data_IF_165776205475
#
_entry.id   IF_165776205475
#
_cell.length_a   1.000
_cell.length_b   1.000
_cell.length_c   1.000
_cell.angle_alpha   90.00
_cell.angle_beta   90.00
_cell.angle_gamma   90.00
#
_symmetry.space_group_name_H-M   'P 1'
#
loop_
_entity.id
_entity.type
_entity.pdbx_description
1 polymer ?
#
# COMPACT_ATOMS: atom_id res chain seq x y z
N UNK A 1 -26.94 15.62 -25.46
CA UNK A 1 -27.08 14.40 -24.47
C UNK A 1 -28.42 14.34 -24.64
N UNK A 2 -29.14 13.22 -25.00
CA UNK A 2 -30.52 12.51 -25.30
C UNK A 2 -30.53 11.87 -24.14
N UNK A 3 -31.08 11.97 -22.95
CA UNK A 3 -31.43 11.24 -21.91
C UNK A 3 -32.71 10.12 -21.85
N UNK A 4 -32.99 9.08 -22.26
CA UNK A 4 -34.62 8.55 -22.06
C UNK A 4 -34.72 7.21 -21.17
N UNK A 5 -35.50 7.42 -20.37
CA UNK A 5 -36.19 6.24 -19.91
C UNK A 5 -37.04 5.17 -20.55
N UNK A 6 -36.28 4.11 -20.38
CA UNK A 6 -37.02 2.63 -20.51
C UNK A 6 -37.77 2.12 -19.57
N UNK A 7 -39.21 1.48 -19.80
CA UNK A 7 -39.89 0.77 -18.93
C UNK A 7 -39.83 -0.52 -19.54
N UNK A 8 -39.56 -1.50 -18.62
CA UNK A 8 -40.05 -3.12 -19.58
C UNK A 8 -40.00 -4.20 -18.60
N UNK A 9 -40.91 -5.20 -18.81
CA UNK A 9 -41.15 -6.27 -17.86
C UNK A 9 -39.90 -7.12 -17.54
N UNK A 10 -39.09 -7.14 -18.36
CA UNK A 10 -37.87 -8.06 -18.10
C UNK A 10 -36.40 -6.87 -18.67
N UNK A 11 -35.46 -7.79 -18.20
CA UNK A 11 -33.87 -6.53 -18.74
C UNK A 11 -33.57 -7.04 -20.01
N UNK A 12 -33.99 -8.11 -20.37
CA UNK A 12 -33.62 -8.53 -22.05
C UNK A 12 -34.74 -7.53 -22.46
N UNK A 13 -35.96 -7.48 -22.23
CA UNK A 13 -36.71 -6.44 -23.53
C UNK A 13 -36.34 -5.05 -23.18
N UNK A 14 -35.85 -4.65 -22.34
CA UNK A 14 -35.65 -3.28 -21.77
C UNK A 14 -34.17 -3.06 -22.57
N UNK A 15 -33.22 -3.71 -22.69
CA UNK A 15 -32.05 -3.67 -23.31
C UNK A 15 -32.35 -4.01 -24.70
N UNK A 16 -33.24 -4.76 -25.42
CA UNK A 16 -34.11 -4.58 -26.94
C UNK A 16 -34.47 -2.83 -27.23
N UNK A 17 -35.13 -2.66 -26.33
CA UNK A 17 -35.83 -0.97 -26.30
C UNK A 17 -34.76 0.04 -26.57
N UNK A 18 -33.91 0.13 -25.58
CA UNK A 18 -32.59 0.94 -25.94
C UNK A 18 -32.05 0.45 -27.09
N UNK A 19 -31.21 -0.61 -27.51
CA UNK A 19 -30.75 -0.82 -28.77
C UNK A 19 -31.08 0.21 -30.12
N UNK A 20 -32.98 -0.35 -30.19
CA UNK A 20 -33.74 -0.09 -30.91
C UNK A 20 -33.98 1.48 -31.67
N UNK A 21 -34.01 1.95 -30.17
CA UNK A 21 -34.43 3.60 -29.95
C UNK A 21 -33.22 4.00 -29.80
N UNK A 22 -32.26 3.99 -29.04
CA UNK A 22 -31.07 4.80 -29.10
C UNK A 22 -29.66 4.29 -29.59
N UNK A 23 -29.65 2.86 -30.65
CA UNK A 23 -28.65 2.84 -31.37
C UNK A 23 -27.91 1.38 -30.24
N UNK A 24 -26.53 1.04 -31.02
CA UNK A 24 -25.68 0.23 -30.22
C UNK A 24 -24.75 0.86 -29.78
N UNK A 25 -24.67 2.60 -29.22
CA UNK A 25 -23.01 3.07 -28.74
C UNK A 25 -24.53 3.76 -27.70
N UNK A 26 -25.53 3.40 -26.70
CA UNK A 26 -26.29 4.22 -26.27
C UNK A 26 -25.38 3.08 -24.44
N UNK A 27 -25.65 4.44 -23.23
CA UNK A 27 -24.59 3.87 -22.58
C UNK A 27 -25.83 4.46 -21.01
N UNK A 28 -25.54 3.06 -20.57
CA UNK A 28 -26.81 2.94 -19.13
C UNK A 28 -26.49 3.64 -18.11
N UNK A 29 -27.26 4.62 -18.01
CA UNK A 29 -26.40 5.69 -16.71
C UNK A 29 -27.38 4.96 -15.34
N UNK A 30 -28.61 4.26 -15.22
CA UNK A 30 -29.21 3.59 -14.03
C UNK A 30 -30.15 2.62 -14.33
N UNK A 31 -30.33 1.40 -13.66
CA UNK A 31 -31.21 0.26 -13.50
C UNK A 31 -31.95 0.21 -12.51
N UNK A 32 -32.66 0.55 -12.23
CA UNK A 32 -34.05 0.41 -10.92
C UNK A 32 -35.17 -0.78 -11.16
N UNK A 33 -34.90 -1.70 -10.40
CA UNK A 33 -36.06 -2.49 -10.21
C UNK A 33 -37.87 -1.43 -9.41
N UNK A 34 -38.45 -2.05 -10.50
CA UNK A 34 -39.85 -1.47 -10.14
C UNK A 34 -41.09 -2.58 -9.56
N UNK A 35 -42.00 -2.53 -9.03
CA UNK A 35 -42.88 -3.68 -8.81
C UNK A 35 -43.61 -4.36 -9.95
N UNK A 36 -43.63 -3.21 -10.96
CA UNK A 36 -44.38 -3.82 -12.22
C UNK A 36 -42.91 -3.93 -13.07
N UNK A 37 -41.92 -4.36 -13.10
CA UNK A 37 -40.60 -4.25 -14.24
C UNK A 37 -39.61 -4.11 -13.61
N UNK A 38 -38.81 -3.43 -14.77
CA UNK A 38 -37.56 -2.79 -14.79
C UNK A 38 -37.83 -1.69 -15.41
N UNK A 39 -36.80 -0.14 -14.78
CA UNK A 39 -36.60 0.52 -14.96
C UNK A 39 -35.27 1.14 -15.90
N UNK A 40 -34.97 1.66 -17.18
CA UNK A 40 -33.60 1.84 -17.49
C UNK A 40 -33.33 3.31 -18.14
N UNK A 41 -32.65 3.80 -17.49
CA UNK A 41 -32.24 5.64 -18.28
C UNK A 41 -30.94 4.78 -18.84
N UNK A 42 -31.14 5.46 -20.09
CA UNK A 42 -29.75 5.50 -20.82
C UNK A 42 -29.33 6.80 -21.61
N UNK A 43 -28.44 7.04 -21.94
CA UNK A 43 -27.74 8.19 -22.50
C UNK A 43 -27.00 7.36 -23.90
N UNK A 44 -27.27 8.99 -25.10
CA UNK A 44 -26.59 8.55 -26.22
C UNK A 44 -25.62 10.07 -26.39
N UNK A 45 -24.59 10.07 -26.46
CA UNK A 45 -23.71 11.13 -26.92
C UNK A 45 -23.15 11.63 -24.97
N UNK A 46 -22.42 10.45 -24.39
CA UNK A 46 -22.37 10.74 -23.01
C UNK A 46 -20.47 11.22 -23.28
N UNK A 47 -20.14 12.30 -22.61
CA UNK A 47 -19.10 12.89 -22.57
C UNK A 47 -18.97 12.99 -21.03
N UNK A 48 -17.98 12.04 -20.73
CA UNK A 48 -17.31 11.64 -19.17
C UNK A 48 -16.99 13.33 -19.38
N UNK A 49 -16.51 14.13 -19.49
CA UNK A 49 -15.65 15.26 -19.02
C UNK A 49 -16.82 16.47 -18.39
N UNK A 50 -17.89 16.42 -18.57
CA UNK A 50 -18.90 17.24 -18.54
C UNK A 50 -19.76 16.61 -16.81
N UNK A 51 -19.26 15.65 -16.67
CA UNK A 51 -20.21 14.96 -15.27
C UNK A 51 -18.81 15.49 -14.51
N UNK A 52 -17.70 15.68 -15.07
CA UNK A 52 -16.44 15.91 -13.59
C UNK A 52 -16.48 17.51 -13.29
N UNK A 53 -17.04 18.32 -14.59
CA UNK A 53 -16.91 19.34 -14.19
C UNK A 53 -18.28 19.81 -13.84
N UNK A 54 -19.60 18.91 -13.92
CA UNK A 54 -20.64 19.56 -12.85
C UNK A 54 -20.54 18.66 -11.28
N UNK A 55 -19.34 17.65 -11.39
CA UNK A 55 -19.57 17.31 -10.14
C UNK A 55 -18.47 18.29 -8.71
N UNK A 56 -17.72 19.01 -9.78
CA UNK A 56 -16.76 20.26 -9.17
C UNK A 56 -18.02 21.60 -8.54
N UNK A 57 -18.73 21.61 -9.21
CA UNK A 57 -19.80 22.60 -9.12
C UNK A 57 -21.12 22.09 -7.88
N UNK A 58 -20.39 21.47 -7.30
CA UNK A 58 -21.41 21.61 -5.76
C UNK A 58 -23.28 21.52 -6.09
N UNK A 59 -24.00 20.44 -7.04
CA UNK A 59 -24.93 20.38 -6.31
C UNK A 59 -25.43 19.12 -4.84
N UNK A 60 -26.38 19.64 -4.08
CA UNK A 60 -26.55 18.86 -3.17
C UNK A 60 -27.33 17.34 -3.59
N UNK A 61 -26.85 16.49 -3.06
CA UNK A 61 -27.68 15.04 -3.44
C UNK A 61 -28.24 14.98 -2.65
N UNK A 62 -30.00 14.48 -2.82
CA UNK A 62 -30.62 14.41 -1.62
C UNK A 62 -30.26 12.50 -1.22
N UNK A 63 -30.32 12.65 0.43
CA UNK A 63 -30.04 11.87 1.48
C UNK A 63 -31.47 10.56 0.93
N UNK A 64 -31.07 9.17 0.57
CA UNK A 64 -32.14 8.27 0.92
C UNK A 64 -32.50 7.97 2.21
N UNK A 65 -33.93 8.35 2.48
CA UNK A 65 -34.18 8.03 3.42
C UNK A 65 -34.34 6.19 3.67
N UNK A 66 -34.45 5.96 4.86
CA UNK A 66 -34.15 4.75 4.96
C UNK A 66 -36.06 4.12 5.36
N UNK A 67 -36.52 3.08 4.85
CA UNK A 67 -37.73 2.71 5.64
C UNK A 67 -37.84 0.90 5.61
N UNK A 68 -37.75 0.37 6.47
CA UNK A 68 -37.83 -0.85 6.88
C UNK A 68 -39.04 -1.36 6.57
N UNK A 69 -39.25 -2.41 6.51
CA UNK A 69 -40.32 -3.35 6.12
C UNK A 69 -39.87 -4.86 6.19
N UNK A 70 -39.62 -5.88 6.85
CA UNK A 70 -40.55 -6.75 7.55
C UNK A 70 -41.13 -7.43 6.81
N UNK A 71 -40.84 -9.20 7.06
CA UNK A 71 -41.49 -10.07 6.90
C UNK A 71 -40.93 -11.10 5.77
N UNK A 72 -40.78 -12.38 5.79
CA UNK A 72 -41.37 -13.44 6.28
C UNK A 72 -40.20 -14.72 6.03
N UNK A 73 -40.21 -15.89 6.72
CA UNK A 73 -39.24 -16.85 6.72
C UNK A 73 -40.66 -18.20 6.88
N UNK A 74 -40.04 -19.05 5.98
CA UNK A 74 -40.63 -20.18 6.72
C UNK A 74 -40.06 -21.06 7.30
N UNK A 75 -40.53 -21.71 8.31
CA UNK A 75 -40.18 -22.42 9.65
C UNK A 75 -39.70 -24.21 8.88
N UNK A 76 -38.69 -24.51 9.10
CA UNK A 76 -39.09 -26.42 10.17
C UNK A 76 -37.71 -26.97 10.25
N UNK A 77 -36.83 -27.06 11.48
CA UNK A 77 -37.43 -28.45 12.51
C UNK A 77 -36.57 -28.54 13.34
N UNK A 78 -37.21 -29.19 14.73
CA UNK A 78 -36.34 -29.04 15.93
C UNK A 78 -35.27 -30.27 15.72
N UNK A 79 -34.41 -29.82 16.10
CA UNK A 79 -33.88 -30.99 17.58
C UNK A 79 -33.16 -30.44 18.87
N UNK A 80 -33.86 -31.22 19.95
CA UNK A 80 -33.10 -30.83 20.93
C UNK A 80 -31.99 -31.00 21.70
N UNK A 81 -31.30 -30.13 22.18
CA UNK A 81 -30.68 -30.76 23.61
C UNK A 81 -30.39 -29.61 24.32
N UNK A 82 -30.49 -30.20 25.83
CA UNK A 82 -30.20 -28.96 27.47
C UNK A 82 -28.84 -28.48 27.20
N UNK A 83 -28.70 -27.32 28.52
CA UNK A 83 -27.76 -26.64 28.70
C UNK A 83 -27.02 -27.47 29.54
N UNK A 84 -25.62 -26.75 29.67
CA UNK A 84 -24.50 -27.18 30.52
C UNK A 84 -24.16 -25.67 30.95
N UNK A 85 -24.71 -25.36 31.99
CA UNK A 85 -24.02 -24.16 32.73
C UNK A 85 -23.05 -24.93 33.84
N UNK A 86 -21.28 -24.01 34.13
CA UNK A 86 -20.48 -24.17 35.19
C UNK A 86 -19.63 -23.72 34.51
N UNK A 87 -19.35 -22.28 35.08
CA UNK A 87 -18.76 -22.01 36.08
C UNK A 87 -17.10 -21.48 35.77
N UNK A 88 -17.09 -20.14 35.11
CA UNK A 88 -15.57 -19.35 35.14
C UNK A 88 -15.15 -19.24 36.19
N UNK A 89 -15.73 -18.96 37.60
CA UNK A 89 -15.48 -18.57 39.08
C UNK A 89 -14.36 -19.22 39.67
N UNK A 90 -14.22 -20.69 39.29
CA UNK A 90 -12.95 -21.21 40.26
C UNK A 90 -11.58 -21.61 39.53
N UNK A 91 -11.36 -20.71 38.48
CA UNK A 91 -10.04 -21.15 38.13
C UNK A 91 -9.40 -19.68 38.66
N UNK A 92 -9.79 -18.75 39.13
CA UNK A 92 -8.94 -17.68 39.62
C UNK A 92 -8.47 -18.07 41.58
N UNK A 93 -8.62 -19.18 41.72
CA UNK A 93 -8.06 -19.67 43.33
C UNK A 93 -6.59 -20.52 43.51
N UNK A 94 -5.94 -20.47 42.47
CA UNK A 94 -5.35 -21.81 42.82
C UNK A 94 -3.94 -21.59 42.19
N UNK A 95 -3.53 -19.91 41.65
CA UNK A 95 -2.44 -18.84 41.17
C UNK A 95 -1.34 -18.51 42.65
N UNK A 96 -2.08 -18.67 43.94
CA UNK A 96 -1.87 -17.67 45.01
C UNK A 96 -1.36 -18.62 46.04
N UNK A 97 -0.16 -20.09 46.18
CA UNK A 97 0.75 -20.64 46.88
C UNK A 97 2.02 -20.90 46.41
N UNK A 98 2.65 -20.01 46.07
CA UNK A 98 4.29 -20.63 46.55
C UNK A 98 5.42 -20.16 47.15
N UNK A 99 6.53 -19.92 48.07
CA UNK A 99 6.89 -19.44 48.52
C UNK A 99 7.86 -18.68 48.21
N UNK A 100 8.59 -17.90 49.50
CA UNK A 100 9.26 -16.47 48.34
C UNK A 100 10.22 -17.07 49.56
N UNK A 101 11.80 -17.30 48.68
CA UNK A 101 13.27 -17.28 49.28
C UNK A 101 13.96 -16.06 49.14
N UNK A 102 14.88 -16.01 50.06
CA UNK A 102 15.06 -14.65 50.56
C UNK A 102 15.88 -13.82 49.99
N UNK A 103 16.00 -12.73 50.09
CA UNK A 103 16.76 -11.67 49.28
C UNK A 103 17.96 -10.72 51.08
N UNK A 104 19.20 -10.83 50.37
CA UNK A 104 19.87 -10.09 51.41
C UNK A 104 19.31 -9.28 52.07
N UNK A 105 19.84 -8.25 53.09
CA UNK A 105 19.93 -7.14 53.82
C UNK A 105 20.45 -6.17 53.40
N UNK A 106 20.34 -4.88 52.94
CA UNK A 106 20.22 -3.30 52.58
C UNK A 106 19.96 -2.47 53.51
N UNK A 107 21.20 -1.98 54.52
CA UNK A 107 20.97 -1.04 55.53
C UNK A 107 20.33 -0.10 55.02
N UNK A 108 19.30 0.91 55.45
CA UNK A 108 18.70 1.87 54.91
C UNK A 108 19.25 2.70 56.39
N UNK A 109 19.53 3.57 55.93
CA UNK A 109 19.78 4.66 57.21
C UNK A 109 18.79 5.62 57.29
N UNK A 110 18.29 5.87 58.53
CA UNK A 110 16.79 6.47 59.36
C UNK A 110 17.40 7.69 58.68
N UNK A 111 16.47 8.53 57.64
CA UNK A 111 15.69 10.05 57.50
C UNK A 111 14.51 10.19 57.75
N UNK A 112 14.90 11.59 58.50
CA UNK A 112 13.81 11.63 59.86
C UNK A 112 12.55 12.12 59.19
N UNK A 113 11.39 11.23 59.75
CA UNK A 113 9.78 11.65 59.59
C UNK A 113 9.82 12.88 59.54
N UNK A 114 9.18 13.94 58.71
CA UNK A 114 8.58 15.10 58.37
C UNK A 114 7.53 14.73 58.90
N UNK A 115 6.51 15.23 59.64
CA UNK A 115 5.03 15.26 59.91
C UNK A 115 3.85 15.65 59.10
N UNK A 116 3.19 14.15 58.18
CA UNK A 116 2.16 14.37 57.56
C UNK A 116 1.02 15.30 57.49
N UNK A 117 1.08 16.44 56.59
CA UNK A 117 0.43 17.28 56.81
C UNK A 117 -1.22 16.46 56.61
N UNK A 118 -1.98 16.94 57.54
CA UNK A 118 -3.17 16.17 56.84
C UNK A 118 -3.64 16.50 55.86
N UNK A 119 -4.49 15.44 55.12
CA UNK A 119 -5.04 15.50 54.24
C UNK A 119 -5.76 16.53 53.86
N UNK A 120 -6.23 17.29 52.82
CA UNK A 120 -7.39 18.47 52.54
C UNK A 120 -8.68 18.46 52.37
N UNK A 121 -9.75 18.77 53.30
CA UNK A 121 -10.78 17.98 53.43
C UNK A 121 -11.58 18.00 51.94
N UNK A 122 -12.79 17.23 52.07
CA UNK A 122 -12.76 16.48 50.95
C UNK A 122 -13.97 17.82 50.57
N UNK A 123 -13.53 18.13 49.01
CA UNK A 123 -14.51 19.43 48.64
C UNK A 123 -15.69 19.05 48.63
N UNK A 124 -16.75 20.11 48.68
CA UNK A 124 -17.95 19.63 48.88
C UNK A 124 -18.29 19.71 47.33
N UNK A 125 -19.38 19.10 46.74
CA UNK A 125 -20.03 19.04 45.51
C UNK A 125 -20.61 20.32 45.46
N UNK A 126 -21.09 21.51 45.83
CA UNK A 126 -21.17 23.05 45.32
C UNK A 126 -19.87 23.52 45.25
N UNK A 127 -19.17 23.32 45.89
CA UNK A 127 -17.59 23.74 45.39
C UNK A 127 -17.12 23.18 44.16
N UNK A 128 -17.47 22.02 43.88
CA UNK A 128 -16.89 21.25 42.65
C UNK A 128 -17.68 21.81 41.27
N UNK A 129 -18.66 22.08 41.64
CA UNK A 129 -19.87 22.95 40.38
C UNK A 129 -19.61 24.04 40.58
N UNK A 130 -19.18 24.88 40.79
CA UNK A 130 -18.78 26.38 40.88
C UNK A 130 -17.32 26.30 40.28
N UNK A 131 -15.98 25.23 40.45
CA UNK A 131 -15.05 25.65 39.67
C UNK A 131 -15.15 24.63 38.23
N UNK A 132 -16.18 24.06 37.91
CA UNK A 132 -16.41 23.40 36.74
C UNK A 132 -16.17 24.44 35.51
N UNK A 133 -17.10 25.60 35.40
CA UNK A 133 -16.90 26.60 34.28
C UNK A 133 -15.72 27.20 34.33
N UNK A 134 -15.02 27.39 35.48
CA UNK A 134 -13.47 28.53 35.35
C UNK A 134 -12.89 26.92 34.94
N UNK A 135 -12.89 25.76 35.26
CA UNK A 135 -11.75 24.87 34.67
C UNK A 135 -11.82 24.72 32.81
N UNK A 136 -13.16 24.63 32.87
CA UNK A 136 -13.95 24.27 31.82
C UNK A 136 -13.57 25.58 30.20
N UNK A 137 -13.63 27.24 31.03
CA UNK A 137 -12.87 28.34 30.07
C UNK A 137 -11.66 27.98 30.18
N UNK A 138 -10.60 27.67 31.45
CA UNK A 138 -8.80 27.56 31.09
C UNK A 138 -8.84 26.57 30.42
N UNK A 139 -9.49 25.73 30.09
CA UNK A 139 -8.84 24.99 29.09
C UNK A 139 -9.30 24.75 27.73
N UNK A 140 -10.22 25.64 27.75
CA UNK A 140 -10.69 26.12 26.58
C UNK A 140 -9.71 27.08 25.94
N UNK A 141 -9.13 28.09 27.25
CA UNK A 141 -8.02 29.38 26.37
C UNK A 141 -7.39 28.84 26.08
N UNK A 142 -6.45 27.48 26.90
CA UNK A 142 -5.35 26.85 26.47
C UNK A 142 -5.38 26.33 25.23
N UNK A 143 -6.30 25.49 25.13
CA UNK A 143 -6.34 24.75 23.49
C UNK A 143 -6.36 26.24 22.51
N UNK A 144 -6.90 27.26 22.57
CA UNK A 144 -6.81 28.32 21.58
C UNK A 144 -5.62 29.09 21.73
N UNK A 145 -5.03 28.95 22.44
CA UNK A 145 -3.71 29.27 23.28
C UNK A 145 -2.80 28.57 21.96
N UNK A 146 -2.49 27.62 21.96
CA UNK A 146 -1.90 26.28 21.53
C UNK A 146 -2.16 26.16 20.27
N UNK A 147 -3.71 26.61 19.39
CA UNK A 147 -3.82 26.30 18.37
C UNK A 147 -3.10 27.63 17.45
N UNK A 148 -2.91 28.69 18.20
CA UNK A 148 -2.41 30.22 17.82
C UNK A 148 -0.92 30.09 17.84
N UNK A 149 -0.33 28.99 18.93
CA UNK A 149 0.86 29.21 19.02
C UNK A 149 1.51 28.03 17.94
N UNK A 150 0.71 27.14 17.48
CA UNK A 150 0.89 25.90 16.15
C UNK A 150 0.61 27.11 14.91
N UNK A 151 -0.08 27.66 14.94
CA UNK A 151 -0.56 28.85 13.57
C UNK A 151 0.80 29.39 13.38
N UNK A 152 1.34 29.82 14.44
CA UNK A 152 2.31 30.63 14.22
C UNK A 152 3.85 30.17 14.06
N UNK A 153 3.79 29.36 14.61
CA UNK A 153 5.21 27.92 14.27
C UNK A 153 4.97 27.88 13.11
N UNK A 154 3.86 26.86 12.26
CA UNK A 154 3.51 27.02 11.13
C UNK A 154 4.11 28.52 10.15
N UNK A 155 3.34 29.25 10.29
CA UNK A 155 4.06 30.28 9.75
C UNK A 155 5.24 30.87 9.32
N UNK A 156 5.76 30.57 10.62
CA UNK A 156 7.62 31.03 10.28
C UNK A 156 8.32 29.50 9.79
N UNK A 157 7.79 28.62 9.81
CA UNK A 157 8.70 27.22 9.51
C UNK A 157 8.65 27.51 7.98
N UNK A 158 7.00 27.87 7.06
CA UNK A 158 7.09 28.90 6.41
C UNK A 158 8.00 29.78 5.66
N UNK A 159 8.14 30.56 6.74
CA UNK A 159 8.87 31.76 5.96
C UNK A 159 10.18 31.57 5.95
N UNK A 160 10.45 30.71 7.05
CA UNK A 160 12.18 30.12 7.06
C UNK A 160 12.93 29.41 5.90
N UNK A 161 10.90 28.05 5.58
CA UNK A 161 11.89 27.77 4.41
C UNK A 161 11.29 28.27 2.88
N UNK A 162 10.44 29.48 3.06
CA UNK A 162 11.15 30.25 1.67
C UNK A 162 12.18 31.61 1.83
N UNK A 163 12.88 31.72 2.69
CA UNK A 163 13.76 32.49 2.56
C UNK A 163 15.02 31.69 2.50
N UNK A 164 14.69 30.01 2.93
CA UNK A 164 16.50 29.27 2.86
C UNK A 164 16.14 28.73 1.06
N UNK A 165 15.22 28.89 0.39
CA UNK A 165 15.00 28.12 -1.06
C UNK A 165 15.47 29.72 -1.65
N UNK A 166 14.74 30.90 -1.63
CA UNK A 166 15.06 31.98 -2.17
C UNK A 166 17.24 31.62 -1.92
N UNK A 167 17.83 31.65 -1.05
CA UNK A 167 19.03 31.68 -0.87
C UNK A 167 19.46 30.55 -1.61
N UNK A 168 19.39 29.64 -1.63
CA UNK A 168 19.96 28.39 -2.60
C UNK A 168 19.69 28.79 -3.88
N UNK A 169 18.86 28.92 -4.06
CA UNK A 169 18.47 29.69 -5.73
C UNK A 169 19.58 31.13 -6.31
N UNK A 170 19.78 32.30 -4.92
CA UNK A 170 20.89 33.02 -5.51
C UNK A 170 22.03 32.11 -6.06
N UNK A 171 22.80 31.77 -4.46
CA UNK A 171 23.60 31.05 -4.13
C UNK A 171 23.95 29.69 -5.49
N UNK A 172 23.39 29.02 -5.47
CA UNK A 172 23.53 27.87 -6.66
C UNK A 172 22.18 27.98 -7.15
N UNK A 173 22.21 28.55 -8.08
CA UNK A 173 20.96 28.43 -9.28
C UNK A 173 20.63 27.56 -10.12
N UNK A 174 21.89 26.63 -9.98
CA UNK A 174 21.95 25.31 -10.93
C UNK A 174 21.43 24.02 -10.31
N UNK A 175 21.57 23.96 -8.90
CA UNK A 175 21.27 22.75 -7.73
C UNK A 175 19.98 23.11 -7.57
N UNK A 176 19.43 24.39 -7.44
CA UNK A 176 17.98 24.87 -7.63
C UNK A 176 16.72 24.09 -8.58
N UNK A 177 17.71 24.27 -9.89
CA UNK A 177 17.11 24.06 -10.87
C UNK A 177 17.29 21.95 -11.01
N UNK A 178 18.37 21.08 -10.60
CA UNK A 178 18.43 20.00 -10.20
C UNK A 178 16.97 19.85 -9.04
N UNK A 179 17.12 20.02 -8.41
CA UNK A 179 15.74 19.90 -7.21
C UNK A 179 14.69 20.33 -7.82
N UNK A 180 14.09 20.97 -8.59
CA UNK A 180 13.20 21.24 -9.63
C UNK A 180 12.67 19.92 -10.54
N UNK A 181 13.74 19.64 -11.23
CA UNK A 181 13.65 19.31 -12.30
C UNK A 181 13.31 17.08 -11.70
N UNK A 182 14.17 16.88 -10.20
CA UNK A 182 13.58 15.77 -9.54
C UNK A 182 12.66 15.95 -9.19
N UNK A 183 11.99 17.31 -8.81
CA UNK A 183 10.42 17.07 -7.93
C UNK A 183 9.72 17.21 -9.04
N UNK A 184 9.93 17.61 -10.23
CA UNK A 184 9.07 17.31 -11.62
C UNK A 184 9.14 15.78 -11.94
N UNK A 185 10.28 14.57 -11.61
CA UNK A 185 9.98 13.43 -11.87
C UNK A 185 9.10 12.53 -11.02
N UNK A 186 8.92 13.65 -9.62
CA UNK A 186 8.22 12.98 -8.90
C UNK A 186 9.71 12.37 -7.48
N UNK A 187 10.59 12.70 -7.91
CA UNK A 187 11.47 11.94 -6.57
C UNK A 187 11.13 12.92 -5.42
N UNK A 188 11.44 11.45 -4.28
CA UNK A 188 10.68 12.28 -2.57
C UNK A 188 12.39 13.19 -2.36
N UNK A 189 11.50 14.04 -1.36
CA UNK A 189 12.80 15.12 -1.53
C UNK A 189 14.77 15.03 -0.49
N UNK A 190 14.11 13.61 -0.03
CA UNK A 190 15.36 12.96 0.99
C UNK A 190 16.32 12.45 -0.37
N UNK A 191 15.78 11.67 -1.35
CA UNK A 191 16.70 11.08 -2.47
C UNK A 191 16.65 12.48 -2.83
N UNK A 192 16.09 13.21 -3.72
CA UNK A 192 16.51 14.36 -4.68
C UNK A 192 17.39 15.40 -3.89
N UNK A 193 18.02 15.20 -2.38
CA UNK A 193 18.55 15.57 -1.39
C UNK A 193 19.96 15.21 -1.46
N UNK A 194 19.77 14.11 -1.63
CA UNK A 194 21.17 13.15 -1.30
C UNK A 194 21.60 13.09 -3.36
N UNK A 195 20.88 13.14 -3.90
CA UNK A 195 21.71 13.14 -5.15
C UNK A 195 22.60 14.41 -5.50
N UNK A 196 21.88 15.39 -4.87
CA UNK A 196 22.14 17.31 -4.71
C UNK A 196 24.16 17.43 -4.51
N UNK A 197 23.95 16.27 -2.86
CA UNK A 197 24.93 16.34 -1.95
C UNK A 197 26.12 15.38 -2.80
N UNK A 198 25.35 14.57 -3.39
CA UNK A 198 26.73 14.00 -4.78
C UNK A 198 27.35 14.79 -6.06
N UNK A 199 26.23 15.82 -5.95
CA UNK A 199 26.85 16.75 -7.27
C UNK A 199 27.84 17.72 -6.93
N UNK A 200 28.82 17.61 -8.27
CA UNK A 200 30.30 18.80 -7.95
C UNK A 200 29.78 20.02 -7.97
N UNK A 201 30.52 21.21 -6.73
CA UNK A 201 29.86 22.16 -6.32
C UNK A 201 29.55 23.45 -7.64
N UNK A 202 30.06 23.35 -8.60
CA UNK A 202 30.27 24.11 -9.32
C UNK A 202 29.89 23.13 -11.10
N UNK A 203 28.32 23.16 -11.53
CA UNK A 203 27.79 22.53 -12.26
C UNK A 203 27.53 23.58 -13.60
N UNK A 204 28.11 22.89 -15.22
CA UNK A 204 27.15 23.97 -15.73
C UNK A 204 25.70 23.48 -16.29
N UNK A 205 25.00 24.10 -17.56
CA UNK A 205 23.30 23.64 -17.63
C UNK A 205 23.88 22.13 -18.21
N UNK A 206 24.34 21.67 -19.16
CA UNK A 206 24.18 20.12 -19.21
C UNK A 206 24.30 18.83 -18.43
N UNK A 207 25.48 19.90 -17.64
CA UNK A 207 25.31 18.82 -16.69
C UNK A 207 24.55 18.66 -15.24
N UNK A 208 23.97 20.44 -15.47
CA UNK A 208 22.83 20.10 -14.30
C UNK A 208 21.51 19.20 -14.87
N UNK A 209 21.08 18.92 -16.24
CA UNK A 209 20.35 17.89 -17.43
C UNK A 209 20.78 16.43 -16.80
N UNK A 210 22.04 16.42 -17.02
CA UNK A 210 22.56 14.84 -17.31
C UNK A 210 22.90 14.35 -16.22
N UNK A 211 23.82 14.90 -15.35
CA UNK A 211 24.21 14.47 -14.18
C UNK A 211 23.34 13.71 -13.30
N UNK A 212 22.91 14.38 -12.85
CA UNK A 212 21.47 13.92 -11.52
C UNK A 212 20.41 12.56 -12.39
N UNK A 213 20.03 12.13 -13.53
CA UNK A 213 19.35 11.15 -13.95
C UNK A 213 20.61 10.07 -13.92
N UNK A 214 22.10 10.42 -14.35
CA UNK A 214 23.19 9.55 -14.30
C UNK A 214 23.14 8.82 -12.88
N UNK A 215 23.15 9.86 -11.74
CA UNK A 215 23.52 9.70 -10.26
C UNK A 215 22.23 8.77 -10.01
N UNK A 216 20.31 9.17 -10.45
CA UNK A 216 19.65 8.36 -10.26
C UNK A 216 19.82 7.08 -10.52
N UNK A 217 20.46 6.75 -11.81
CA UNK A 217 20.27 5.57 -12.20
C UNK A 217 21.52 4.60 -11.34
N UNK A 218 22.54 5.36 -10.93
CA UNK A 218 23.58 4.87 -10.10
C UNK A 218 22.88 4.27 -8.92
N UNK A 219 22.21 5.40 -8.52
CA UNK A 219 21.53 4.44 -7.10
C UNK A 219 20.78 3.86 -7.20
N UNK A 220 20.19 3.19 -7.94
CA UNK A 220 19.35 2.42 -7.89
C UNK A 220 20.15 0.85 -8.27
N UNK A 221 19.91 0.37 -7.07
CA UNK A 221 20.20 -1.38 -7.16
C UNK A 221 19.41 -2.47 -8.28
N UNK A 222 20.31 -2.74 -8.95
CA UNK A 222 19.62 -3.97 -9.72
C UNK A 222 20.39 -5.25 -9.58
N UNK A 223 19.30 -6.28 -9.42
CA UNK A 223 19.67 -7.23 -9.27
C UNK A 223 20.16 -8.06 -10.56
N UNK A 224 21.62 -8.47 -10.10
CA UNK A 224 22.20 -9.06 -11.57
C UNK A 224 21.73 -10.62 -11.98
N UNK A 225 21.04 -11.26 -11.47
CA UNK A 225 20.38 -12.28 -11.37
C UNK A 225 18.89 -12.29 -11.76
N UNK A 226 18.30 -12.80 -12.91
CA UNK A 226 17.04 -12.67 -13.34
C UNK A 226 16.28 -13.94 -12.28
N UNK A 227 15.54 -13.78 -12.07
CA UNK A 227 14.60 -14.94 -11.12
C UNK A 227 13.71 -15.89 -12.17
N UNK A 228 13.82 -15.68 -13.15
CA UNK A 228 13.34 -16.45 -14.33
C UNK A 228 13.97 -17.03 -14.52
N UNK A 229 15.79 -16.92 -14.41
CA UNK A 229 16.68 -17.70 -14.81
C UNK A 229 17.49 -18.39 -13.58
N UNK A 230 17.34 -18.19 -12.23
CA UNK A 230 17.63 -18.50 -11.49
C UNK A 230 16.85 -19.76 -10.47
N UNK A 231 17.86 -20.92 -10.65
CA UNK A 231 17.28 -22.14 -9.97
C UNK A 231 16.95 -21.67 -8.43
N UNK A 232 16.14 -22.43 -7.72
CA UNK A 232 15.29 -22.16 -5.87
C UNK A 232 14.23 -22.00 -6.06
N UNK A 233 13.59 -21.64 -5.32
CA UNK A 233 12.33 -21.53 -4.54
C UNK A 233 12.06 -19.66 -4.19
N UNK A 234 11.59 -19.11 -4.53
CA UNK A 234 11.11 -17.60 -4.78
C UNK A 234 9.57 -17.53 -4.72
N UNK A 235 8.94 -16.75 -3.49
CA UNK A 235 8.06 -16.37 -3.22
C UNK A 235 7.45 -14.86 -3.48
N UNK A 236 5.98 -14.37 -3.92
CA UNK A 236 6.29 -13.11 -4.60
C UNK A 236 5.44 -13.20 -3.19
N UNK A 237 5.44 -11.70 -2.45
CA UNK A 237 5.15 -10.84 -1.72
C UNK A 237 4.72 -9.40 -2.00
N UNK A 238 3.50 -8.93 -1.61
CA UNK A 238 3.11 -7.86 -1.48
C UNK A 238 1.69 -7.61 -1.00
N UNK A 239 1.73 -6.24 -1.60
CA UNK A 239 -0.08 -5.90 -1.16
C UNK A 239 -1.08 -6.55 -2.41
N UNK A 240 -2.55 -6.15 -2.00
CA UNK A 240 -3.32 -6.88 -3.21
C UNK A 240 -3.38 -5.58 -4.28
N UNK A 241 -3.62 -6.49 -5.16
CA UNK A 241 -3.92 -5.99 -6.12
C UNK A 241 -2.58 -5.19 -7.30
N UNK A 242 -1.21 -5.88 -6.27
CA UNK A 242 -0.38 -5.41 -7.56
C UNK A 242 0.37 -6.61 -8.74
N UNK A 243 -0.29 -7.77 -8.79
CA UNK A 243 -0.63 -8.63 -10.30
C UNK A 243 0.78 -9.17 -9.54
N UNK A 244 1.07 -10.26 -8.52
CA UNK A 244 1.92 -11.64 -7.96
C UNK A 244 1.30 -12.44 -9.09
N UNK A 245 0.04 -12.65 -9.07
CA UNK A 245 -0.25 -14.26 -9.89
C UNK A 245 0.30 -13.81 -11.40
N UNK A 246 0.03 -12.66 -11.76
CA UNK A 246 0.39 -12.88 -13.34
C UNK A 246 1.95 -12.71 -13.50
N UNK A 247 2.53 -11.84 -12.72
CA UNK A 247 3.82 -11.83 -12.47
C UNK A 247 4.59 -13.66 -12.58
N UNK A 248 3.87 -13.92 -11.78
CA UNK A 248 3.91 -15.52 -11.36
C UNK A 248 4.15 -16.30 -12.96
N UNK A 249 3.05 -15.77 -13.74
CA UNK A 249 2.65 -16.75 -15.05
C UNK A 249 3.38 -16.31 -15.75
N UNK A 250 4.20 -14.48 -15.54
CA UNK A 250 5.30 -14.45 -16.83
C UNK A 250 6.45 -15.10 -16.60
N UNK A 251 7.22 -14.92 -14.92
CA UNK A 251 8.49 -15.88 -14.74
C UNK A 251 8.03 -17.19 -15.04
N UNK A 252 6.91 -17.97 -14.70
CA UNK A 252 6.67 -19.82 -14.94
C UNK A 252 6.65 -19.42 -16.56
N UNK A 253 6.47 -18.96 -17.66
CA UNK A 253 6.45 -19.06 -18.56
C UNK A 253 7.50 -18.83 -19.51
N UNK A 254 8.65 -17.91 -18.75
CA UNK A 254 10.13 -17.80 -19.17
C UNK A 254 11.17 -18.75 -18.39
N UNK A 255 10.66 -19.17 -17.15
CA UNK A 255 11.09 -20.40 -16.95
C UNK A 255 11.37 -21.45 -17.57
N UNK A 256 9.89 -21.92 -17.72
CA UNK A 256 9.28 -23.19 -19.27
C UNK A 256 10.11 -22.86 -20.85
N UNK A 257 10.20 -21.67 -21.09
CA UNK A 257 11.07 -21.62 -22.32
C UNK A 257 12.06 -22.14 -21.99
N UNK A 258 12.91 -21.69 -21.08
CA UNK A 258 14.37 -22.37 -20.49
C UNK A 258 14.74 -23.56 -20.40
N UNK A 259 14.06 -23.93 -19.57
CA UNK A 259 14.56 -24.67 -18.53
C UNK A 259 13.26 -26.58 -18.62
N UNK A 260 12.05 -26.32 -19.72
CA UNK A 260 11.48 -27.19 -19.85
C UNK A 260 9.96 -27.04 -19.01
N UNK A 261 8.34 -27.31 -18.84
CA UNK A 261 7.51 -27.33 -17.94
C UNK A 261 8.23 -28.70 -16.59
N UNK A 262 8.42 -29.55 -17.23
CA UNK A 262 8.54 -30.29 -16.33
C UNK A 262 9.57 -30.12 -14.74
N UNK A 263 10.94 -29.04 -15.62
CA UNK A 263 11.01 -28.13 -14.26
C UNK A 263 10.85 -27.19 -13.45
N UNK A 264 9.43 -26.98 -13.45
CA UNK A 264 9.30 -25.72 -13.23
C UNK A 264 7.90 -26.11 -12.46
N UNK A 265 7.86 -25.36 -11.09
CA UNK A 265 6.51 -25.57 -10.42
C UNK A 265 5.92 -24.35 -9.59
N UNK A 266 4.90 -24.54 -9.50
CA UNK A 266 3.82 -23.42 -8.93
C UNK A 266 3.43 -24.24 -7.91
N UNK A 267 3.66 -23.16 -6.52
CA UNK A 267 2.68 -23.38 -5.06
C UNK A 267 1.69 -21.85 -5.05
N UNK A 268 0.54 -22.43 -4.87
CA UNK A 268 -0.38 -21.19 -3.97
C UNK A 268 -0.33 -21.72 -2.42
N UNK A 269 -0.33 -20.27 -1.77
CA UNK A 269 -0.28 -20.56 -0.77
C UNK A 269 -1.55 -19.28 -0.16
N UNK A 270 -2.19 -18.77 -1.46
CA UNK A 270 -3.43 -17.87 -1.06
C UNK A 270 -4.82 -18.27 -1.08
N UNK A 271 -5.33 -19.04 -0.02
CA UNK A 271 -7.03 -19.96 0.46
C UNK A 271 -7.41 -18.82 0.86
N UNK A 272 -7.17 -17.55 0.68
CA UNK A 272 -8.07 -16.65 1.04
C UNK A 272 -9.22 -15.90 0.63
N UNK A 273 -8.60 -16.09 -1.07
CA UNK A 273 -9.43 -15.32 -2.19
C UNK A 273 -10.05 -16.34 -3.21
N UNK A 274 -11.14 -16.02 -3.07
CA UNK A 274 -11.96 -16.94 -3.80
C UNK A 274 -11.55 -16.59 -5.32
N UNK A 275 -11.30 -17.41 -6.14
CA UNK A 275 -10.77 -17.75 -7.55
C UNK A 275 -9.14 -17.63 -7.43
N UNK A 276 -8.45 -17.15 -6.51
CA UNK A 276 -6.83 -16.95 -7.27
C UNK A 276 -6.40 -18.12 -7.18
N UNK A 277 -6.63 -19.29 -6.47
CA UNK A 277 -6.23 -20.77 -6.85
C UNK A 277 -6.42 -21.15 -8.79
N UNK A 278 -7.88 -20.76 -9.03
CA UNK A 278 -8.00 -21.16 -10.23
C UNK A 278 -7.49 -20.11 -11.42
N UNK A 279 -7.19 -18.98 -10.69
CA UNK A 279 -6.56 -18.07 -11.85
C UNK A 279 -4.86 -18.70 -12.05
N UNK A 280 -4.51 -19.03 -10.91
CA UNK A 280 -3.10 -20.17 -11.05
C UNK A 280 -2.53 -21.00 -11.59
N UNK A 281 -4.01 -22.19 -11.27
CA UNK A 281 -4.49 -23.15 -11.82
C UNK A 281 -4.30 -22.80 -13.39
N UNK A 282 -5.50 -22.22 -13.80
CA UNK A 282 -5.80 -21.65 -15.39
C UNK A 282 -4.51 -21.26 -16.23
N UNK A 283 -3.65 -20.82 -15.68
CA UNK A 283 -2.02 -20.45 -16.10
C UNK A 283 -1.21 -21.97 -15.86
N UNK A 284 -1.51 -22.49 -14.72
CA UNK A 284 -0.29 -23.94 -14.36
C UNK A 284 -0.79 -24.96 -15.85
N UNK A 285 -1.91 -24.84 -16.38
CA UNK A 285 -2.27 -25.94 -17.72
C UNK A 285 -2.11 -25.16 -18.69
N UNK A 286 -1.93 -23.82 -18.75
CA UNK A 286 -1.25 -23.45 -20.06
C UNK A 286 -0.31 -23.63 -20.45
N UNK A 287 1.06 -23.49 -19.41
CA UNK A 287 2.09 -23.51 -19.28
C UNK A 287 2.30 -25.20 -19.30
N UNK A 288 1.98 -25.65 -18.89
CA UNK A 288 1.90 -27.27 -18.84
C UNK A 288 2.54 -27.48 -17.33
N UNK A 289 2.31 -26.87 -16.50
CA UNK A 289 3.09 -26.51 -15.16
C UNK A 289 2.41 -27.51 -14.22
N UNK A 290 2.46 -28.19 -12.91
CA UNK A 290 1.55 -28.58 -11.86
C UNK A 290 1.84 -27.50 -10.99
N UNK A 291 0.15 -26.80 -10.37
CA UNK A 291 0.11 -25.84 -9.35
C UNK A 291 -0.03 -27.02 -8.01
N UNK A 292 0.57 -26.78 -7.29
CA UNK A 292 0.36 -27.79 -5.69
C UNK A 292 -0.10 -26.57 -4.50
N UNK A 293 -0.97 -26.60 -4.11
CA UNK A 293 -1.87 -26.22 -2.77
C UNK A 293 -1.03 -26.39 -1.16
N UNK A 294 -0.69 -25.35 -0.77
CA UNK A 294 -0.06 -25.39 0.49
C UNK A 294 -0.77 -24.35 1.12
N UNK A 295 -1.61 -24.94 2.59
CA UNK A 295 -1.98 -24.01 3.77
C UNK A 295 -1.57 -23.27 4.74
N UNK A 296 -0.36 -24.05 5.17
CA UNK A 296 0.24 -23.79 5.99
C UNK A 296 1.74 -24.04 6.16
N UNK A 297 2.59 -23.80 7.35
CA UNK A 297 3.73 -23.81 7.05
C UNK A 297 4.24 -25.22 6.65
N UNK A 298 3.54 -26.21 7.74
CA UNK A 298 4.34 -27.68 7.30
C UNK A 298 3.63 -27.94 6.19
N UNK A 299 2.96 -27.92 5.87
CA UNK A 299 2.77 -28.02 4.23
C UNK A 299 2.81 -27.02 3.36
N UNK A 300 3.62 -26.42 3.45
CA UNK A 300 4.40 -25.69 2.47
C UNK A 300 5.75 -26.27 2.32
N UNK A 301 6.16 -26.40 3.57
CA UNK A 301 8.04 -27.24 3.48
C UNK A 301 7.74 -28.54 3.27
N UNK A 302 6.32 -29.55 3.39
CA UNK A 302 6.34 -31.21 2.56
C UNK A 302 6.44 -30.70 1.11
N UNK A 303 5.45 -29.76 0.62
CA UNK A 303 5.45 -29.22 -0.61
C UNK A 303 6.71 -28.73 -1.38
N UNK A 304 7.84 -27.83 -0.69
CA UNK A 304 9.17 -27.59 -1.00
C UNK A 304 9.88 -28.70 -1.31
N UNK A 305 10.21 -29.84 -0.01
CA UNK A 305 11.06 -31.15 -0.11
C UNK A 305 10.49 -31.86 -1.16
N UNK A 306 9.22 -32.33 -1.83
CA UNK A 306 8.93 -32.72 -2.89
C UNK A 306 9.29 -32.36 -4.07
N UNK A 307 9.30 -30.78 -4.30
CA UNK A 307 10.13 -30.04 -5.00
C UNK A 307 11.27 -30.04 -5.18
N UNK A 308 12.43 -30.45 -4.28
CA UNK A 308 13.32 -29.84 -4.57
C UNK A 308 14.39 -30.57 -6.19
N UNK A 309 13.97 -31.47 -6.54
CA UNK A 309 14.56 -31.50 -7.92
C UNK A 309 14.11 -30.77 -8.75
N UNK A 310 13.14 -29.94 -8.59
CA UNK A 310 13.02 -28.85 -9.78
C UNK A 310 13.33 -27.32 -9.70
N UNK A 311 14.18 -26.99 -11.06
CA UNK A 311 14.80 -26.11 -11.45
C UNK A 311 14.20 -24.61 -10.68
N UNK A 312 13.20 -24.71 -11.04
CA UNK A 312 12.33 -23.32 -10.44
C UNK A 312 11.19 -23.65 -9.74
N UNK A 313 11.20 -22.76 -8.07
CA UNK A 313 9.59 -23.04 -7.99
C UNK A 313 9.43 -21.95 -7.29
N UNK A 314 7.96 -21.19 -7.60
CA UNK A 314 7.69 -20.00 -7.64
C UNK A 314 6.43 -19.91 -6.75
N UNK A 315 6.35 -19.56 -5.55
CA UNK A 315 4.73 -19.47 -4.44
C UNK A 315 4.47 -18.09 -4.64
N UNK A 316 3.39 -18.33 -5.01
CA UNK A 316 2.21 -17.45 -5.09
C UNK A 316 1.06 -17.33 -3.45
N UNK A 317 1.41 -16.03 -2.73
CA UNK A 317 0.99 -15.62 -1.80
C UNK A 317 -0.11 -14.38 -1.94
N UNK A 318 -0.90 -14.98 -0.94
CA UNK A 318 -2.04 -13.51 -0.81
C UNK A 318 -1.66 -12.69 -0.46
N UNK A 319 -2.37 -11.50 -1.04
CA UNK A 319 -1.82 -10.08 -1.09
C UNK A 319 -2.56 -9.51 -0.05
N UNK A 320 -1.59 -9.19 0.62
CA UNK A 320 -1.66 -8.54 2.36
C UNK A 320 -1.53 -7.16 2.55
N UNK A 321 -1.62 -6.06 2.66
CA UNK A 321 -1.43 -4.78 3.37
C UNK A 321 -0.76 -4.77 4.69
N UNK A 322 0.25 -3.46 5.05
CA UNK A 322 0.97 -3.41 5.71
C UNK A 322 0.35 -3.44 6.97
N UNK A 323 -0.96 -3.24 7.25
CA UNK A 323 -1.52 -2.74 8.44
C UNK A 323 -2.69 -4.18 8.50
N UNK A 324 -2.19 -5.04 7.79
CA UNK A 324 -3.32 -6.33 8.02
C UNK A 324 -2.81 -7.38 8.86
N UNK A 325 -2.98 -7.80 10.01
CA UNK A 325 -2.77 -9.12 10.86
C UNK A 325 -2.53 -10.10 10.46
N UNK A 326 -3.06 -10.63 9.28
CA UNK A 326 -2.91 -11.51 8.67
C UNK A 326 -0.80 -11.52 7.92
N UNK A 327 -0.77 -10.45 7.69
CA UNK A 327 0.28 -10.49 7.49
C UNK A 327 1.66 -10.93 8.06
N UNK A 328 1.48 -10.84 10.00
CA UNK A 328 2.68 -11.62 10.29
C UNK A 328 2.40 -13.04 10.04
N UNK A 329 1.15 -13.84 10.12
CA UNK A 329 0.80 -14.83 9.74
C UNK A 329 1.72 -15.07 8.22
N UNK A 330 1.93 -14.62 7.54
CA UNK A 330 1.63 -14.99 6.39
C UNK A 330 3.78 -15.21 6.31
N UNK A 331 4.24 -13.81 6.89
CA UNK A 331 5.82 -13.67 7.33
C UNK A 331 6.23 -15.35 7.78
N UNK A 332 5.49 -15.70 9.05
CA UNK A 332 5.91 -16.47 9.64
C UNK A 332 5.84 -18.21 9.33
N UNK A 333 4.31 -17.70 8.59
CA UNK A 333 4.92 -19.38 7.25
C UNK A 333 5.93 -19.71 6.48
N UNK A 334 6.48 -18.46 5.04
CA UNK A 334 7.52 -18.14 4.72
C UNK A 334 8.65 -18.52 5.72
N UNK A 335 8.75 -18.04 6.77
CA UNK A 335 10.24 -17.87 7.60
C UNK A 335 10.28 -19.62 7.73
N UNK A 336 8.99 -20.23 8.23
CA UNK A 336 9.14 -21.52 8.89
C UNK A 336 9.29 -22.93 7.91
N UNK A 337 8.37 -22.64 7.09
CA UNK A 337 8.87 -23.08 5.58
C UNK A 337 10.20 -23.32 5.16
N UNK A 338 10.88 -22.22 5.17
CA UNK A 338 12.32 -21.69 4.34
C UNK A 338 13.23 -22.08 5.69
N UNK A 339 13.31 -22.67 7.32
CA UNK A 339 13.94 -23.28 8.00
C UNK A 339 14.02 -24.24 7.94
N UNK A 340 12.79 -25.11 7.95
CA UNK A 340 12.79 -26.31 7.47
C UNK A 340 12.76 -27.06 6.31
N UNK A 341 13.05 -26.04 5.36
CA UNK A 341 13.00 -26.82 3.88
C UNK A 341 14.85 -27.18 3.36
N UNK A 342 14.68 -27.60 2.53
CA UNK A 342 16.16 -28.36 2.06
C UNK A 342 16.52 -27.05 0.70
N UNK A 343 15.60 -26.32 0.30
CA UNK A 343 15.80 -25.24 -0.62
C UNK A 343 15.54 -23.68 0.01
N UNK A 344 17.13 -22.82 0.34
CA UNK A 344 16.87 -21.69 0.65
C UNK A 344 15.38 -20.46 0.02
N UNK A 345 14.74 -20.41 0.52
CA UNK A 345 13.60 -19.38 -0.25
C UNK A 345 13.73 -18.35 -0.28
N UNK A 346 13.59 -17.79 -0.69
CA UNK A 346 13.72 -16.23 -1.72
C UNK A 346 12.25 -15.56 -1.64
N UNK A 347 12.27 -14.63 -0.59
CA UNK A 347 11.09 -13.59 -0.86
C UNK A 347 11.47 -12.18 -1.73
N UNK A 348 10.84 -11.78 -2.78
CA UNK A 348 10.30 -11.41 -3.48
C UNK A 348 9.15 -10.18 -3.22
N UNK A 349 9.74 -8.76 -3.31
CA UNK A 349 8.32 -7.88 -2.89
C UNK A 349 7.61 -7.51 -4.06
N UNK A 350 7.07 -7.25 -4.39
CA UNK A 350 5.80 -6.96 -5.84
C UNK A 350 5.14 -5.61 -5.67
N UNK A 351 5.72 -4.81 -6.17
CA UNK A 351 4.98 -3.34 -6.11
C UNK A 351 4.75 -2.69 -7.39
N UNK A 352 2.87 -1.92 -7.34
CA UNK A 352 2.96 -1.44 -8.57
C UNK A 352 3.06 0.35 -8.83
N UNK A 353 3.81 0.10 -9.82
CA UNK A 353 4.25 1.62 -9.99
C UNK A 353 3.27 2.58 -9.95
N UNK A 354 2.54 2.53 -10.04
CA UNK A 354 0.84 3.46 -10.60
C UNK A 354 0.39 3.57 -8.84
N UNK A 355 1.05 2.84 -7.69
CA UNK A 355 0.75 3.57 -6.19
C UNK A 355 1.47 4.66 -5.76
N UNK A 356 0.57 5.39 -5.12
CA UNK A 356 1.37 6.58 -3.90
C UNK A 356 2.48 6.41 -3.20
N UNK A 357 3.46 7.04 -3.74
CA UNK A 357 4.74 6.72 -2.57
C UNK A 357 4.82 6.02 -1.19
N UNK A 358 4.02 7.14 -0.67
CA UNK A 358 3.81 6.67 0.54
C UNK A 358 3.11 5.19 1.05
N UNK A 359 2.40 5.02 0.27
CA UNK A 359 1.95 3.62 0.20
C UNK A 359 3.00 2.36 -0.27
N UNK A 360 3.74 2.91 -0.85
CA UNK A 360 5.02 2.21 -1.92
C UNK A 360 5.94 1.92 0.10
N UNK A 361 6.17 2.81 0.35
CA UNK A 361 7.22 3.10 1.33
C UNK A 361 6.69 2.40 2.59
N UNK A 362 5.45 2.08 2.97
CA UNK A 362 4.23 1.36 3.98
C UNK A 362 4.25 0.14 3.32
N UNK A 363 4.36 -0.44 2.06
CA UNK A 363 4.60 -1.35 2.11
C UNK A 363 6.01 -2.38 2.16
N UNK A 364 6.86 -1.21 1.70
CA UNK A 364 8.14 -2.12 1.47
C UNK A 364 8.78 -1.99 3.00
N UNK A 365 8.25 -1.05 4.48
CA UNK A 365 8.84 -1.19 6.15
C UNK A 365 7.94 -2.38 6.42
N UNK A 366 6.13 -2.76 5.89
CA UNK A 366 6.13 -3.87 6.43
C UNK A 366 6.20 -5.33 6.09
N UNK A 367 7.15 -5.61 4.85
CA UNK A 367 7.35 -6.73 4.39
C UNK A 367 9.44 -6.59 4.82
N UNK A 368 10.03 -5.62 5.08
CA UNK A 368 11.77 -5.79 5.17
C UNK A 368 11.95 -6.72 6.39
N UNK A 369 11.55 -7.20 7.26
CA UNK A 369 11.62 -8.50 8.33
C UNK A 369 11.68 -9.98 7.17
N UNK A 370 11.16 -9.80 6.21
CA UNK A 370 11.26 -10.98 5.15
C UNK A 370 12.43 -11.37 4.30
N UNK A 371 13.66 -10.54 4.98
CA UNK A 371 15.07 -9.97 4.49
C UNK A 371 14.76 -10.02 2.65
N UNK A 372 14.17 -9.53 2.21
CA UNK A 372 13.41 -9.27 0.56
C UNK A 372 15.19 -9.56 0.23
N UNK A 373 15.05 -10.70 -0.62
CA UNK A 373 16.03 -10.86 -1.42
C UNK A 373 16.22 -9.77 -2.92
N UNK A 374 14.87 -9.42 -3.79
CA UNK A 374 14.54 -8.57 -4.58
C UNK A 374 13.23 -7.99 -4.27
N UNK A 375 12.94 -7.30 -5.72
CA UNK A 375 11.48 -6.32 -5.73
C UNK A 375 11.13 -6.57 -7.31
N UNK A 376 9.86 -6.88 -7.36
CA UNK A 376 9.59 -6.57 -9.03
C UNK A 376 8.43 -5.19 -9.09
N UNK A 377 8.90 -4.77 -9.73
CA UNK A 377 7.92 -3.15 -10.20
C UNK A 377 7.30 -3.90 -11.14
N UNK A 378 5.71 -3.88 -11.08
CA UNK A 378 4.70 -3.78 -12.03
C UNK A 378 3.89 -2.60 -12.89
N UNK A 379 3.17 -2.92 -13.52
CA UNK A 379 1.89 -1.52 -13.74
C UNK A 379 2.54 -0.73 -14.72
N UNK A 380 3.77 -0.62 -14.95
CA UNK A 380 4.61 0.50 -15.78
C UNK A 380 3.95 1.12 -16.66
N UNK A 381 3.12 0.53 -17.56
CA UNK A 381 2.25 1.15 -18.63
C UNK A 381 1.02 2.20 -17.93
N UNK A 382 0.70 1.62 -16.56
CA UNK A 382 -0.35 2.42 -16.08
C UNK A 382 0.01 3.73 -14.97
N UNK A 383 1.62 3.56 -14.90
CA UNK A 383 1.92 4.78 -14.14
C UNK A 383 2.13 6.11 -14.68
N UNK A 384 1.68 7.12 -14.29
CA UNK A 384 1.48 8.55 -14.62
C UNK A 384 3.41 9.16 -14.35
N UNK A 385 3.90 9.05 -13.54
CA UNK A 385 5.33 9.14 -12.80
C UNK A 385 5.59 7.65 -12.51
N UNK A 386 7.00 7.68 -12.53
CA UNK A 386 8.15 6.69 -11.71
C UNK A 386 8.92 7.20 -10.56
N UNK A 387 8.34 8.64 -10.59
CA UNK A 387 9.40 9.28 -9.03
C UNK A 387 9.03 8.43 -7.65
N UNK A 388 8.11 7.97 -7.29
CA UNK A 388 7.54 7.65 -6.03
C UNK A 388 8.27 6.17 -5.67
N UNK A 389 8.07 5.52 -6.95
CA UNK A 389 8.67 3.83 -6.90
C UNK A 389 10.19 3.99 -6.71
N UNK A 390 10.95 4.89 -8.12
CA UNK A 390 12.38 5.48 -7.68
C UNK A 390 12.96 5.09 -6.28
N UNK A 391 11.81 6.36 -5.67
CA UNK A 391 12.64 6.76 -4.43
C UNK A 391 12.33 5.26 -3.54
N UNK A 392 11.41 5.02 -3.00
CA UNK A 392 11.19 3.81 -1.87
C UNK A 392 12.20 3.15 -2.56
N UNK A 393 12.55 2.41 -3.85
CA UNK A 393 13.27 1.77 -4.00
C UNK A 393 15.08 2.19 -3.51
N UNK A 394 15.22 3.38 -3.73
CA UNK A 394 16.96 3.76 -3.41
C UNK A 394 16.87 4.01 -2.35
N UNK A 395 15.77 4.65 -1.46
CA UNK A 395 15.78 4.45 0.03
C UNK A 395 16.27 3.57 0.68
N UNK A 396 15.13 2.56 0.50
CA UNK A 396 15.11 0.85 1.04
C UNK A 396 16.52 0.62 0.74
N UNK A 397 16.94 0.74 -0.69
CA UNK A 397 18.15 -0.26 -1.54
C UNK A 397 17.93 -1.62 -1.30
N UNK A 398 16.78 -1.52 -1.93
CA UNK A 398 16.00 -2.78 -2.81
C UNK A 398 16.69 -3.17 -4.20
N UNK A 399 17.20 -4.84 -4.61
CA UNK A 399 17.46 -4.64 -5.58
C UNK A 399 16.29 -4.82 -6.84
N UNK A 400 16.27 -4.20 -7.74
CA UNK A 400 15.29 -4.46 -8.79
C UNK A 400 15.65 -5.79 -9.64
N UNK A 401 15.10 -6.70 -9.71
CA UNK A 401 14.96 -7.68 -10.16
C UNK A 401 14.56 -8.03 -12.11
N UNK A 402 13.20 -7.55 -11.86
CA UNK A 402 12.19 -7.22 -13.14
C UNK A 402 11.56 -5.90 -13.02
N UNK A 403 11.25 -5.62 -14.54
CA UNK A 403 9.44 -5.18 -14.72
C UNK A 403 8.79 -5.56 -15.26
N UNK A 404 7.30 -5.13 -15.23
CA UNK A 404 6.24 -5.57 -15.94
C UNK A 404 5.75 -4.14 -16.98
N UNK A 405 5.11 -4.19 -17.91
CA UNK A 405 4.39 -3.18 -18.71
C UNK A 405 3.14 -3.32 -19.28
N UNK A 406 2.29 -4.50 -18.83
CA UNK A 406 1.69 -4.72 -19.65
C UNK A 406 0.22 -6.19 -19.62
N UNK A 407 -0.25 -6.73 -19.92
CA UNK A 407 -0.81 -7.60 -19.29
C UNK A 407 -0.92 -9.38 -20.06
N UNK A 408 0.66 -8.71 -21.19
CA UNK A 408 0.99 -10.30 -21.89
C UNK A 408 1.85 -11.00 -21.38
N UNK A 409 1.53 -12.34 -21.20
CA UNK A 409 2.38 -13.44 -20.45
C UNK A 409 2.99 -14.44 -22.21
N UNK A 410 4.07 -14.03 -22.12
CA UNK A 410 5.11 -13.49 -21.10
C UNK A 410 5.76 -12.61 -21.70
N UNK A 411 5.21 -11.83 -22.63
CA UNK A 411 6.39 -10.97 -23.44
C UNK A 411 5.97 -9.19 -22.45
N UNK A 412 5.46 -8.93 -21.96
CA UNK A 412 5.39 -8.16 -20.85
C UNK A 412 6.13 -7.46 -19.45
N UNK A 413 7.12 -8.75 -19.40
CA UNK A 413 8.08 -9.30 -18.41
C UNK A 413 9.31 -8.46 -19.17
N UNK A 414 10.63 -7.55 -18.11
CA UNK A 414 11.80 -7.40 -19.02
C UNK A 414 12.82 -7.10 -17.54
N UNK A 415 13.66 -7.78 -17.76
CA UNK A 415 14.87 -7.43 -16.65
C UNK A 415 15.10 -6.18 -16.72
N UNK A 416 15.13 -5.81 -15.01
CA UNK A 416 15.14 -4.20 -15.05
C UNK A 416 16.92 -3.62 -15.31
N UNK A 417 16.42 -2.65 -15.96
CA UNK A 417 17.25 -1.56 -16.24
C UNK A 417 17.19 -0.14 -16.11
N UNK A 418 18.13 -0.03 -14.71
CA UNK A 418 18.04 1.32 -14.07
C UNK A 418 18.12 2.63 -15.02
N UNK A 419 18.71 2.86 -16.19
CA UNK A 419 18.91 3.60 -16.81
C UNK A 419 17.83 4.26 -18.02
N UNK A 420 16.95 2.22 -18.46
CA UNK A 420 16.02 2.39 -18.92
C UNK A 420 14.77 2.95 -18.19
N UNK A 421 14.43 2.56 -17.10
CA UNK A 421 13.51 3.43 -16.32
C UNK A 421 13.87 4.49 -15.84
N UNK A 422 14.87 4.97 -15.76
CA UNK A 422 15.33 6.33 -15.26
C UNK A 422 14.81 7.08 -17.01
N UNK A 423 15.34 6.89 -17.83
CA UNK A 423 14.99 7.07 -19.14
C UNK A 423 13.11 7.42 -19.30
N UNK A 424 12.69 6.44 -18.83
CA UNK A 424 10.90 6.50 -19.39
C UNK A 424 10.65 7.12 -17.90
N UNK A 425 10.83 7.24 -16.61
CA UNK A 425 11.05 8.67 -15.74
C UNK A 425 10.97 10.38 -16.86
N UNK A 426 11.90 10.20 -17.06
CA UNK A 426 12.86 11.81 -17.66
C UNK A 426 11.49 11.57 -18.78
N UNK A 427 10.94 10.43 -19.52
CA UNK A 427 9.79 11.08 -21.09
C UNK A 427 8.36 10.97 -20.25
N UNK A 428 7.82 10.31 -19.35
CA UNK A 428 6.91 10.77 -18.59
C UNK A 428 6.86 11.88 -18.57
N UNK A 429 7.95 13.16 -17.44
CA UNK A 429 7.55 13.87 -16.94
C UNK A 429 7.60 15.19 -17.55
N UNK A 430 7.73 14.83 -19.56
CA UNK A 430 7.54 15.88 -20.50
C UNK A 430 6.25 15.90 -21.09
N UNK A 431 5.82 14.86 -20.55
CA UNK A 431 4.16 14.85 -20.74
C UNK A 431 3.20 15.49 -19.71
N UNK A 432 3.49 15.92 -18.68
CA UNK A 432 2.63 16.66 -17.37
C UNK A 432 2.88 18.05 -17.29
N UNK A 433 3.56 18.23 -18.55
CA UNK A 433 3.28 20.07 -18.27
C UNK A 433 4.45 20.93 -17.70
N UNK A 434 3.84 22.50 -16.82
CA UNK A 434 4.77 23.39 -16.42
C UNK A 434 4.88 22.64 -14.91
N UNK A 435 5.91 23.16 -14.71
CA UNK A 435 6.30 22.51 -12.94
C UNK A 435 5.89 23.07 -11.84
N UNK A 436 6.55 22.96 -10.60
CA UNK A 436 6.23 23.66 -9.38
C UNK A 436 6.56 25.17 -8.89
N UNK A 437 5.74 25.46 -8.55
CA UNK A 437 6.01 27.43 -8.37
C UNK A 437 6.92 26.87 -7.16
N UNK A 438 7.56 28.31 -7.32
CA UNK A 438 8.43 28.55 -6.26
C UNK A 438 7.51 28.29 -4.88
N UNK A 439 6.63 28.44 -4.17
CA UNK A 439 5.89 28.60 -3.13
C UNK A 439 6.11 26.83 -3.05
N UNK A 440 5.56 25.86 -4.08
CA UNK A 440 5.67 24.21 -3.60
C UNK A 440 6.78 24.09 -3.72
N UNK A 441 8.24 24.70 -4.19
CA UNK A 441 9.23 24.41 -3.94
C UNK A 441 10.07 24.50 -2.49
N UNK A 442 9.69 26.06 -2.21
CA UNK A 442 9.92 26.36 -0.67
C UNK A 442 8.97 25.12 0.39
N UNK A 443 8.21 24.89 0.39
CA UNK A 443 7.63 24.23 0.87
C UNK A 443 8.03 22.84 1.09
N UNK A 444 8.78 22.11 -0.07
CA UNK A 444 9.30 20.72 -0.15
C UNK A 444 10.89 20.67 -0.19
N UNK A 445 11.48 21.91 -0.14
CA UNK A 445 13.09 21.72 0.45
C UNK A 445 13.26 22.36 1.04
N UNK A 446 12.69 23.89 1.36
CA UNK A 446 13.12 24.96 2.22
C UNK A 446 13.35 24.67 3.56
N UNK A 447 13.03 23.71 4.10
CA UNK A 447 13.36 23.16 5.41
C UNK A 447 14.07 21.95 5.53
N UNK A 448 14.59 21.36 4.27
CA UNK A 448 15.50 20.53 3.95
C UNK A 448 16.98 21.27 3.81
N UNK A 449 16.95 21.99 3.14
CA UNK A 449 17.94 23.09 2.77
C UNK A 449 18.23 24.22 3.74
N UNK A 450 17.95 24.40 4.84
CA UNK A 450 17.94 25.01 5.71
C UNK A 450 18.96 24.30 7.40
N UNK A 451 18.54 22.92 6.91
CA UNK A 451 19.29 21.87 7.81
C UNK A 451 18.60 21.81 9.28
N UNK A 452 16.87 22.07 9.22
CA UNK A 452 16.54 22.10 10.22
C UNK A 452 15.43 20.85 10.44
#
# INVERSE_FOLDING_TARGET
MKIKRFLASDMRQAMRDVRAEQGADAVILSTRRLEDGIEIIAAVDYDESLMREAARHGAPTPAPEAKAAVAEAPKKEAAKKEPIKESAKDRLKEIAREPRAAAPETRVVAAEVRAATPPPPPVSPSEVAMLQPIVEQSVLETARMRNELGGLRQLLEQQLSSLAWNDMERRSPMRARVLRDMSRLGIDTDVARQLIDELPEEINLDQARYLPLGLLSRSLKVSGRRLAEGAGVTALVGPTGVGKTTTIAKLAACAVMNHGPSKVALVSTDHYRIGAAAQLEHYGRLLGVRVYPAYDAAGLAQTLHLLRDHHTVLVDTAGVSGNDPRLQQQMDVLREAGTHGTAKLRACLVLAANAQASALDESVRAYLPLQLSACIVTKLDEAPSLGGVLSVLIRHRIPLDCTTDGQRVPEDISAADARTLVCRAAQAQRRLGPGSDDLDMADKFGMVVAGL
#
